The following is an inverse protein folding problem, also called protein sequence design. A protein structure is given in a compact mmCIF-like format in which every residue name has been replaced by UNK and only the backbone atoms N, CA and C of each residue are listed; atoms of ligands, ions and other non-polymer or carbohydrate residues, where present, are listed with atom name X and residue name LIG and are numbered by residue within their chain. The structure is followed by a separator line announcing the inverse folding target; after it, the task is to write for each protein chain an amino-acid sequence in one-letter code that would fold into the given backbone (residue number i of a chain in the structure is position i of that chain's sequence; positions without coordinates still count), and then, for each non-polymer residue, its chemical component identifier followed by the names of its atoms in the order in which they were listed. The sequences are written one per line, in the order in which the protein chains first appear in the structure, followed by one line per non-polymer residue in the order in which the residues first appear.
data_IF_395386412896
#
_entry.id   IF_395386412896
#
_cell.length_a   1.000
_cell.length_b   1.000
_cell.length_c   1.000
_cell.angle_alpha   90.00
_cell.angle_beta   90.00
_cell.angle_gamma   90.00
#
_symmetry.space_group_name_H-M   'P 1'
#
loop_
_entity.id
_entity.type
_entity.pdbx_description
1 polymer ?
#
# COMPACT_ATOMS: atom_id res chain seq x y z
N UNK A 1 6.50 -42.57 -19.87
CA UNK A 1 5.49 -41.91 -20.16
C UNK A 1 5.50 -40.37 -19.76
N UNK A 2 6.20 -39.30 -20.10
CA UNK A 2 6.57 -37.90 -19.10
C UNK A 2 5.69 -37.08 -20.07
N UNK A 3 4.45 -36.96 -20.27
CA UNK A 3 3.49 -36.24 -21.10
C UNK A 3 3.41 -34.53 -20.30
N UNK A 4 4.47 -33.75 -19.92
CA UNK A 4 4.54 -32.48 -20.01
C UNK A 4 5.19 -31.14 -20.71
N UNK A 5 5.59 -31.41 -21.89
CA UNK A 5 6.15 -30.67 -22.37
C UNK A 5 6.29 -30.10 -23.93
N UNK A 6 4.97 -30.16 -24.26
CA UNK A 6 4.58 -29.71 -25.59
C UNK A 6 3.48 -28.75 -25.36
N UNK A 7 3.30 -27.62 -24.07
CA UNK A 7 2.50 -26.35 -24.53
C UNK A 7 3.53 -25.62 -23.78
N UNK A 8 4.08 -24.59 -24.10
CA UNK A 8 4.48 -23.19 -24.43
C UNK A 8 3.71 -22.50 -24.04
N UNK A 9 2.68 -23.03 -22.81
CA UNK A 9 1.42 -22.08 -22.49
C UNK A 9 1.97 -22.09 -20.99
N UNK A 10 2.54 -20.53 -20.57
CA UNK A 10 2.50 -20.31 -19.52
C UNK A 10 1.67 -19.58 -18.55
N UNK A 11 1.23 -21.07 -18.11
CA UNK A 11 0.07 -21.15 -17.27
C UNK A 11 0.35 -20.23 -15.79
N UNK A 12 -0.43 -19.52 -15.21
CA UNK A 12 -0.26 -18.86 -13.99
C UNK A 12 -0.78 -20.37 -13.16
N UNK A 13 -0.26 -21.06 -12.36
CA UNK A 13 0.18 -21.93 -11.65
C UNK A 13 -0.17 -20.89 -10.16
N UNK A 14 -1.72 -21.25 -9.49
CA UNK A 14 -1.90 -20.98 -8.26
C UNK A 14 -1.36 -21.81 -7.02
N UNK A 15 -1.00 -21.63 -5.90
CA UNK A 15 -0.63 -22.25 -4.84
C UNK A 15 -1.21 -21.71 -3.52
N UNK A 16 -1.53 -22.91 -2.83
CA UNK A 16 -2.12 -22.77 -1.06
C UNK A 16 -0.49 -23.34 -0.09
N UNK A 17 0.00 -24.28 -1.13
CA UNK A 17 1.27 -24.85 -0.84
C UNK A 17 2.29 -23.94 -0.69
N UNK A 18 2.59 -23.33 0.86
CA UNK A 18 3.86 -22.76 1.43
C UNK A 18 4.72 -23.43 1.90
N UNK A 19 4.40 -24.74 2.02
CA UNK A 19 5.17 -25.50 2.68
C UNK A 19 6.41 -26.60 1.86
N UNK A 20 5.74 -26.50 0.51
CA UNK A 20 6.53 -26.70 -1.24
C UNK A 20 7.81 -26.48 -1.49
N UNK A 21 8.92 -27.13 -1.24
CA UNK A 21 10.21 -26.93 -1.80
C UNK A 21 10.26 -26.92 -3.38
N UNK A 22 11.33 -25.53 -3.62
CA UNK A 22 11.30 -25.19 -5.57
C UNK A 22 12.30 -26.09 -5.96
N UNK A 23 12.48 -26.84 -6.78
CA UNK A 23 12.50 -27.62 -7.96
C UNK A 23 13.04 -27.35 -8.89
N UNK A 24 14.20 -28.10 -9.36
CA UNK A 24 14.97 -27.06 -10.46
C UNK A 24 14.01 -26.77 -11.77
N UNK A 25 13.43 -27.77 -12.27
CA UNK A 25 12.11 -27.93 -13.06
C UNK A 25 11.35 -26.48 -13.29
N UNK A 26 11.14 -26.17 -11.75
CA UNK A 26 10.12 -24.75 -11.85
C UNK A 26 10.47 -23.59 -12.42
N UNK A 27 12.47 -23.52 -12.22
CA UNK A 27 12.65 -22.04 -13.26
C UNK A 27 12.49 -21.99 -14.01
N UNK A 28 11.82 -20.84 -14.25
CA UNK A 28 11.07 -19.42 -15.67
C UNK A 28 9.97 -19.55 -15.11
N UNK A 29 9.27 -20.26 -14.77
CA UNK A 29 7.75 -20.46 -14.43
C UNK A 29 7.25 -18.75 -13.66
N UNK A 30 6.38 -18.83 -13.17
CA UNK A 30 5.53 -17.64 -12.43
C UNK A 30 4.78 -18.30 -11.71
N UNK A 31 4.79 -18.70 -9.78
CA UNK A 31 3.95 -19.39 -9.44
C UNK A 31 3.64 -18.12 -8.41
N UNK A 32 2.04 -18.10 -8.35
CA UNK A 32 1.36 -17.10 -7.59
C UNK A 32 1.10 -18.25 -6.37
N UNK A 33 1.62 -17.15 -5.31
CA UNK A 33 1.76 -17.96 -3.81
C UNK A 33 0.34 -17.32 -3.38
N UNK A 34 -0.48 -17.87 -2.08
CA UNK A 34 -1.02 -17.34 -1.42
C UNK A 34 -0.24 -16.91 -0.10
N UNK A 35 -0.61 -15.32 0.81
CA UNK A 35 0.16 -15.27 1.44
C UNK A 35 -1.03 -15.28 3.14
N UNK A 36 -2.03 -15.86 2.86
CA UNK A 36 -3.51 -15.51 4.12
C UNK A 36 -4.18 -14.27 3.75
N UNK A 37 -3.90 -13.60 2.56
CA UNK A 37 -4.73 -12.62 2.53
C UNK A 37 -5.33 -12.34 0.36
N UNK A 38 -3.74 -12.52 -0.18
CA UNK A 38 -4.00 -12.56 -1.49
C UNK A 38 -3.10 -13.57 -2.37
N UNK A 39 -2.75 -13.31 -3.29
CA UNK A 39 -2.20 -14.22 -4.29
C UNK A 39 -1.00 -13.50 -5.33
N UNK A 40 0.41 -13.63 -4.56
CA UNK A 40 1.64 -12.96 -5.00
C UNK A 40 2.04 -13.60 -5.91
N UNK A 41 2.41 -13.23 -7.26
CA UNK A 41 3.02 -13.73 -8.30
C UNK A 41 4.51 -13.33 -7.76
N UNK A 42 5.22 -14.87 -7.90
CA UNK A 42 6.85 -14.57 -7.91
C UNK A 42 7.39 -15.77 -8.97
N UNK A 43 8.30 -14.77 -9.42
CA UNK A 43 9.32 -15.27 -10.70
C UNK A 43 10.30 -16.29 -10.01
N UNK A 44 9.97 -17.63 -10.44
CA UNK A 44 11.42 -18.42 -9.81
C UNK A 44 12.59 -18.09 -10.63
N UNK A 45 13.64 -18.12 -10.12
CA UNK A 45 14.85 -18.31 -10.51
C UNK A 45 15.95 -19.00 -9.55
N UNK A 46 17.41 -19.50 -10.37
CA UNK A 46 18.05 -20.88 -9.41
C UNK A 46 18.17 -20.29 -8.11
N UNK A 47 18.39 -19.37 -7.55
CA UNK A 47 19.13 -18.98 -6.67
C UNK A 47 17.91 -19.72 -5.53
N UNK A 48 16.63 -19.53 -5.87
CA UNK A 48 15.71 -19.67 -4.98
C UNK A 48 15.43 -21.65 -4.65
N UNK A 49 16.03 -22.63 -5.55
CA UNK A 49 16.04 -23.67 -5.72
C UNK A 49 16.50 -23.95 -3.87
N UNK A 50 15.78 -25.36 -3.72
CA UNK A 50 15.83 -26.01 -2.40
C UNK A 50 15.28 -25.46 -1.11
N UNK A 51 14.87 -23.72 -1.26
CA UNK A 51 13.83 -22.70 -0.88
C UNK A 51 12.17 -23.27 -0.35
N UNK A 52 11.56 -23.01 0.32
CA UNK A 52 10.17 -22.79 0.50
C UNK A 52 9.63 -21.90 -0.14
N UNK A 53 8.04 -21.94 -0.82
CA UNK A 53 7.62 -21.14 -1.34
C UNK A 53 7.47 -19.90 -0.19
N UNK A 54 6.74 -20.32 0.76
CA UNK A 54 6.58 -19.50 1.98
C UNK A 54 7.18 -18.34 1.79
N UNK A 55 8.56 -18.75 1.94
CA UNK A 55 9.92 -17.60 2.56
C UNK A 55 10.07 -16.57 1.63
N UNK A 56 9.10 -16.82 0.33
CA UNK A 56 8.88 -15.47 -0.78
C UNK A 56 7.75 -14.56 -0.47
N UNK A 57 6.79 -15.13 -0.02
CA UNK A 57 5.59 -14.55 -0.07
C UNK A 57 5.03 -14.43 1.50
N UNK A 58 5.38 -12.85 2.06
CA UNK A 58 4.87 -12.20 3.74
C UNK A 58 3.73 -11.99 3.76
N UNK A 59 3.58 -12.74 4.86
CA UNK A 59 2.45 -12.98 5.77
C UNK A 59 1.34 -11.72 6.50
N UNK A 60 2.60 -10.60 7.02
CA UNK A 60 2.43 -9.75 8.26
C UNK A 60 2.91 -8.34 7.18
N UNK A 61 1.81 -7.61 6.81
CA UNK A 61 2.73 -6.09 6.32
C UNK A 61 2.98 -5.07 8.01
N UNK A 62 4.35 -5.55 8.25
CA UNK A 62 5.02 -4.92 9.80
C UNK A 62 5.53 -3.56 9.32
N UNK A 63 4.47 -2.20 9.15
CA UNK A 63 5.03 -1.31 9.24
C UNK A 63 5.46 -0.41 10.18
N UNK A 64 6.53 -1.18 10.97
CA UNK A 64 7.55 -0.53 12.14
C UNK A 64 6.25 -0.28 13.16
N UNK A 65 7.36 0.37 14.31
CA UNK A 65 6.61 1.42 15.61
C UNK A 65 6.25 2.55 15.14
N UNK A 66 5.25 2.68 15.11
CA UNK A 66 4.66 3.89 14.73
C UNK A 66 5.33 4.91 15.65
N UNK A 67 6.26 5.63 15.31
CA UNK A 67 6.43 7.08 16.37
C UNK A 67 5.50 8.42 15.79
N UNK A 68 4.55 8.42 16.39
CA UNK A 68 3.15 9.09 16.74
C UNK A 68 4.25 10.54 16.39
N UNK A 69 4.70 11.33 14.98
CA UNK A 69 5.18 12.31 14.46
C UNK A 69 3.61 12.92 14.73
N UNK A 70 3.50 13.67 15.38
CA UNK A 70 2.53 14.35 15.58
C UNK A 70 2.88 15.61 14.80
N UNK A 71 3.37 15.86 13.76
CA UNK A 71 2.66 17.12 12.94
C UNK A 71 1.91 17.29 13.11
N UNK A 72 1.16 18.08 13.71
CA UNK A 72 0.00 18.92 13.55
C UNK A 72 0.02 19.81 12.12
N UNK A 73 -0.19 19.33 11.11
CA UNK A 73 -0.43 20.27 10.15
C UNK A 73 -1.30 21.34 10.74
N UNK A 74 -0.85 22.67 11.04
CA UNK A 74 -1.22 23.85 11.39
C UNK A 74 -0.93 24.59 9.89
N UNK A 75 -1.87 24.13 8.94
CA UNK A 75 -1.41 24.83 7.97
C UNK A 75 -2.99 25.81 7.43
N UNK A 76 -3.14 26.95 7.87
CA UNK A 76 -3.99 27.79 7.84
C UNK A 76 -3.31 29.28 8.26
N UNK A 77 -2.59 29.62 7.43
CA UNK A 77 -2.34 31.21 6.98
C UNK A 77 -0.96 32.00 7.69
N UNK A 78 0.09 31.88 7.19
CA UNK A 78 1.46 32.68 7.81
C UNK A 78 1.09 33.48 5.93
N UNK A 79 0.96 34.85 6.59
CA UNK A 79 1.23 36.23 5.89
C UNK A 79 0.57 37.25 6.26
N UNK A 80 1.38 37.99 7.06
CA UNK A 80 1.16 39.20 7.00
C UNK A 80 1.32 39.92 8.72
N UNK A 81 2.38 40.48 9.30
CA UNK A 81 2.73 41.41 10.44
C UNK A 81 2.03 42.01 10.99
N UNK A 82 0.72 41.99 11.42
CA UNK A 82 -0.35 43.08 11.94
C UNK A 82 -1.33 41.97 12.25
N UNK A 83 -1.05 42.58 13.86
CA UNK A 83 -1.80 41.92 14.54
C UNK A 83 -3.36 42.42 14.97
N UNK A 84 -4.31 41.65 14.98
CA UNK A 84 -5.58 41.72 15.37
C UNK A 84 -5.80 42.27 16.41
N UNK A 85 -5.73 43.85 17.10
CA UNK A 85 -6.32 44.12 18.19
C UNK A 85 -7.82 43.41 18.31
N UNK A 86 -8.47 43.52 18.89
CA UNK A 86 -9.65 42.77 19.26
C UNK A 86 -10.00 41.41 18.97
N UNK A 87 -11.16 40.80 19.84
CA UNK A 87 -11.13 39.28 19.53
C UNK A 87 -11.98 39.09 18.41
N UNK A 88 -12.25 38.20 17.80
CA UNK A 88 -12.98 37.50 16.37
C UNK A 88 -12.23 36.99 15.88
N UNK A 89 -12.24 35.46 15.95
CA UNK A 89 -12.18 34.25 14.23
C UNK A 89 -13.37 34.69 13.31
N UNK A 90 -12.85 35.27 12.38
CA UNK A 90 -14.26 35.86 11.43
C UNK A 90 -15.01 34.32 11.08
N UNK A 91 -15.64 34.09 11.48
CA UNK A 91 -16.99 33.14 10.92
C UNK A 91 -17.45 33.57 9.55
N UNK A 92 -17.11 32.90 8.25
CA UNK A 92 -17.57 33.20 6.70
C UNK A 92 -19.08 32.90 6.52
N UNK A 93 -20.00 33.51 6.12
CA UNK A 93 -21.39 32.57 5.55
C UNK A 93 -21.69 33.20 4.28
N UNK A 94 -22.19 32.27 3.21
CA UNK A 94 -22.52 32.28 2.19
C UNK A 94 -23.63 33.13 1.83
N UNK A 95 -24.03 34.38 1.17
CA UNK A 95 -25.23 34.72 1.03
C UNK A 95 -25.73 34.66 0.00
N UNK A 96 -27.18 34.69 0.11
CA UNK A 96 -28.29 33.91 -0.86
C UNK A 96 -27.89 34.30 -2.18
N UNK A 97 -26.88 34.98 -2.78
CA UNK A 97 -25.99 35.78 -3.87
C UNK A 97 -24.98 35.39 -4.41
N UNK A 98 -24.55 34.13 -3.31
CA UNK A 98 -23.10 33.41 -3.61
C UNK A 98 -22.23 34.06 -3.40
N UNK A 99 -21.92 35.19 -2.59
CA UNK A 99 -20.68 35.97 -2.10
C UNK A 99 -20.64 35.65 -0.78
N UNK A 100 -19.23 34.85 -0.10
CA UNK A 100 -18.77 34.85 0.96
C UNK A 100 -18.51 36.31 1.83
N UNK A 101 -19.33 36.96 3.11
CA UNK A 101 -18.86 38.02 3.48
C UNK A 101 -18.56 37.29 5.42
N UNK A 102 -17.71 37.88 5.66
CA UNK A 102 -17.27 37.99 7.32
C UNK A 102 -18.58 38.23 8.07
N UNK A 103 -18.52 37.09 9.07
CA UNK A 103 -19.65 37.21 10.25
C UNK A 103 -18.40 37.84 11.46
N UNK A 104 -18.38 38.82 11.99
CA UNK A 104 -18.19 39.10 13.58
C UNK A 104 -19.63 38.72 14.65
N UNK A 105 -19.30 38.00 15.62
CA UNK A 105 -19.80 37.76 16.46
C UNK A 105 -18.93 38.77 17.54
N UNK A 106 -19.95 39.55 18.42
CA UNK A 106 -19.30 40.65 19.79
C UNK A 106 -19.82 39.48 20.32
#
# INVERSE_FOLDING_TARGET
MNMLNTKAEKEIIVTWSRASTIIPTMIGHTIVVHNGKEHLPIYITDRMVGHKLGEFAPTLNFRGHAKNNNRSRHAYGRTTGIEPAHGGFPIHYLDPLGYIRPYIKY
#
